data_IF_287668978613
#
_entry.id   IF_287668978613
#
_cell.length_a   1.000
_cell.length_b   1.000
_cell.length_c   1.000
_cell.angle_alpha   90.00
_cell.angle_beta   90.00
_cell.angle_gamma   90.00
#
_symmetry.space_group_name_H-M   'P 1'
#
loop_
_entity.id
_entity.type
_entity.pdbx_description
1 polymer ?
#
# COMPACT_ATOMS: atom_id res chain seq x y z
N UNK A 1 -0.02 -20.69 -5.23
CA UNK A 1 0.05 -19.35 -5.72
C UNK A 1 1.04 -19.02 -5.01
N UNK A 2 1.52 -17.37 -5.68
CA UNK A 2 2.18 -16.31 -5.19
C UNK A 2 1.08 -15.09 -4.84
N UNK A 3 1.59 -13.78 -4.37
CA UNK A 3 0.63 -13.42 -4.16
C UNK A 3 -0.05 -12.32 -5.40
N UNK A 4 0.67 -12.17 -6.31
CA UNK A 4 0.31 -11.87 -8.04
C UNK A 4 -0.72 -12.84 -8.63
N UNK A 5 -0.43 -14.10 -8.12
CA UNK A 5 -1.61 -15.06 -8.66
C UNK A 5 -3.02 -14.96 -7.88
N UNK A 6 -2.71 -15.21 -6.79
CA UNK A 6 -4.00 -15.17 -5.84
C UNK A 6 -4.69 -13.68 -5.86
N UNK A 7 -4.15 -12.60 -6.09
CA UNK A 7 -4.72 -11.15 -6.91
C UNK A 7 -5.38 -11.05 -7.90
N UNK A 8 -4.71 -11.69 -8.93
CA UNK A 8 -5.65 -12.29 -10.59
C UNK A 8 -6.79 -12.78 -10.28
N UNK A 9 -6.55 -14.27 -9.42
CA UNK A 9 -7.72 -14.83 -9.81
C UNK A 9 -9.11 -14.51 -8.61
N UNK A 10 -8.68 -13.58 -7.89
CA UNK A 10 -9.45 -12.75 -6.87
C UNK A 10 -10.43 -11.77 -7.95
N UNK A 11 -9.54 -10.91 -8.76
CA UNK A 11 -10.72 -9.92 -9.11
C UNK A 11 -11.06 -10.44 -10.43
N UNK A 12 -10.91 -11.42 -11.25
CA UNK A 12 -11.36 -12.14 -11.91
C UNK A 12 -12.42 -12.90 -11.70
N UNK A 13 -12.87 -13.63 -10.36
CA UNK A 13 -13.45 -14.52 -10.30
C UNK A 13 -14.73 -13.49 -9.31
N UNK A 14 -14.49 -12.40 -8.78
CA UNK A 14 -14.85 -11.19 -8.20
C UNK A 14 -15.89 -10.34 -9.65
N UNK A 15 -15.55 -10.60 -10.62
CA UNK A 15 -16.19 -10.30 -11.93
C UNK A 15 -16.18 -8.55 -11.55
N UNK A 16 -15.26 -8.06 -11.23
CA UNK A 16 -15.18 -6.48 -11.22
C UNK A 16 -15.37 -5.67 -12.70
N UNK A 17 -15.80 -4.83 -12.50
CA UNK A 17 -15.34 -3.78 -13.56
C UNK A 17 -14.44 -2.55 -13.44
N UNK A 18 -13.76 -1.83 -14.20
CA UNK A 18 -12.78 -0.33 -13.80
C UNK A 18 -12.10 -0.65 -12.69
N UNK A 19 -11.63 0.27 -11.88
CA UNK A 19 -10.30 0.60 -10.90
C UNK A 19 -11.09 -0.49 -9.74
N UNK A 20 -10.25 -1.24 -9.33
CA UNK A 20 -10.31 -1.98 -7.65
C UNK A 20 -9.36 -1.72 -6.83
N UNK A 21 -9.59 -1.51 -5.67
CA UNK A 21 -8.37 -1.86 -4.57
C UNK A 21 -7.95 -2.46 -3.74
N UNK A 22 -6.62 -3.05 -4.00
CA UNK A 22 -5.77 -4.16 -3.37
C UNK A 22 -5.25 -3.50 -2.39
N UNK A 23 -5.81 -4.18 -0.92
CA UNK A 23 -5.24 -3.94 0.24
C UNK A 23 -4.18 -5.19 1.36
N UNK A 24 -3.43 -4.87 1.50
CA UNK A 24 -2.82 -5.91 2.61
C UNK A 24 -3.25 -6.11 4.43
N UNK A 25 -4.24 -7.21 4.03
CA UNK A 25 -4.41 -7.20 5.64
C UNK A 25 -3.76 -6.80 6.72
N UNK A 26 -2.00 -6.75 6.55
CA UNK A 26 -1.51 -7.08 7.61
C UNK A 26 -1.07 -5.17 8.13
N UNK A 27 -2.20 -4.21 7.63
CA UNK A 27 -1.98 -2.96 7.41
C UNK A 27 -3.04 -2.59 9.04
N UNK A 28 -3.00 -2.49 10.09
CA UNK A 28 -3.69 -2.48 11.09
C UNK A 28 -3.90 -0.83 11.23
N UNK A 29 -3.29 -0.18 10.75
CA UNK A 29 -3.52 1.38 11.03
C UNK A 29 -3.84 2.05 9.83
N UNK A 30 -4.23 1.49 8.74
CA UNK A 30 -5.29 2.20 7.99
C UNK A 30 -6.66 2.50 8.52
N UNK A 31 -7.01 4.06 7.32
CA UNK A 31 -8.16 4.43 8.21
C UNK A 31 -8.84 4.91 6.57
N UNK A 32 -10.33 5.25 7.57
CA UNK A 32 -11.11 6.06 6.13
C UNK A 32 -10.23 7.07 5.43
N UNK A 33 -9.59 8.01 6.01
CA UNK A 33 -9.10 8.99 5.33
C UNK A 33 -7.81 9.38 4.45
N UNK A 34 -7.41 8.06 4.49
CA UNK A 34 -5.90 7.12 3.73
C UNK A 34 -6.76 6.72 2.74
N UNK A 35 -7.73 5.93 2.61
CA UNK A 35 -8.19 5.28 1.77
C UNK A 35 -8.62 6.46 0.77
N UNK A 36 -9.86 7.47 1.39
CA UNK A 36 -10.32 8.68 0.79
C UNK A 36 -9.15 8.97 -0.23
N UNK A 37 -8.05 9.55 0.19
CA UNK A 37 -6.59 10.40 0.02
C UNK A 37 -6.17 9.42 -1.10
N UNK A 38 -5.94 7.99 -1.35
CA UNK A 38 -5.73 7.29 -2.08
C UNK A 38 -5.95 7.12 -3.40
N UNK A 39 -7.68 7.12 -3.08
CA UNK A 39 -8.54 6.93 -4.50
C UNK A 39 -8.65 8.61 -4.94
N UNK A 40 -8.95 9.94 -3.98
CA UNK A 40 -8.95 11.16 -4.57
C UNK A 40 -7.12 11.45 -5.62
N UNK A 41 -6.11 10.98 -5.11
CA UNK A 41 -4.80 11.21 -5.55
C UNK A 41 -5.29 10.52 -7.00
N UNK A 42 -5.27 8.94 -6.95
CA UNK A 42 -5.56 7.79 -8.35
C UNK A 42 -6.54 8.73 -9.37
N UNK A 43 -7.35 9.17 -8.91
CA UNK A 43 -8.74 10.63 -9.97
C UNK A 43 -7.75 11.45 -10.45
N UNK A 44 -7.19 11.94 -9.77
CA UNK A 44 -6.09 13.57 -10.41
C UNK A 44 -4.97 12.70 -10.94
N UNK A 45 -4.27 11.75 -10.96
CA UNK A 45 -3.06 11.53 -12.15
C UNK A 45 -3.73 11.05 -13.50
N UNK A 46 -5.01 9.87 -13.36
CA UNK A 46 -5.26 9.57 -14.38
C UNK A 46 -4.50 8.58 -15.22
N UNK A 47 -3.56 7.78 -14.15
CA UNK A 47 -2.95 6.44 -14.67
C UNK A 47 -4.21 5.13 -14.75
N UNK A 48 -3.46 4.22 -15.16
CA UNK A 48 -4.28 2.78 -15.08
C UNK A 48 -4.37 2.58 -13.70
N UNK A 49 -3.30 2.60 -13.14
CA UNK A 49 -2.46 2.04 -11.73
C UNK A 49 -2.02 3.27 -10.91
N UNK A 50 -2.31 2.77 -9.53
CA UNK A 50 -1.56 3.46 -8.33
C UNK A 50 -0.69 2.56 -7.75
N UNK A 51 0.34 2.71 -6.91
CA UNK A 51 0.80 2.03 -5.92
C UNK A 51 1.30 3.08 -4.86
N UNK A 52 1.19 2.49 -3.52
CA UNK A 52 1.38 3.43 -2.34
C UNK A 52 2.29 3.25 -1.78
N UNK A 53 3.53 4.11 -1.55
CA UNK A 53 4.71 4.02 -1.02
C UNK A 53 4.98 4.61 0.44
N UNK A 54 6.05 4.48 1.05
CA UNK A 54 6.89 5.53 2.36
C UNK A 54 8.05 5.40 2.32
N UNK A 55 8.53 6.65 2.28
CA UNK A 55 10.24 6.86 2.34
C UNK A 55 10.66 6.13 3.48
N UNK A 56 12.04 5.37 2.96
CA UNK A 56 12.42 4.67 4.14
C UNK A 56 12.48 5.05 5.14
N UNK A 57 12.97 6.63 5.86
CA UNK A 57 12.67 6.82 7.03
C UNK A 57 12.01 7.26 8.12
N UNK A 58 10.98 7.18 7.22
CA UNK A 58 9.67 6.71 7.58
C UNK A 58 9.21 5.51 8.36
N UNK A 59 9.80 3.98 7.95
CA UNK A 59 10.36 2.59 8.26
C UNK A 59 10.75 3.14 9.55
N UNK A 60 11.61 3.75 9.12
CA UNK A 60 12.81 3.83 10.43
C UNK A 60 12.52 4.76 11.60
N UNK A 61 11.85 5.72 11.74
CA UNK A 61 11.10 6.66 12.85
C UNK A 61 9.91 5.82 13.16
N UNK A 62 9.54 4.79 12.81
CA UNK A 62 8.57 3.76 13.11
C UNK A 62 9.05 3.02 13.36
N UNK A 63 10.00 2.35 13.52
CA UNK A 63 10.63 1.59 14.19
C UNK A 63 10.56 0.22 13.75
N UNK A 64 10.16 0.22 12.80
CA UNK A 64 9.89 -1.23 11.37
C UNK A 64 11.07 -1.52 10.62
N UNK A 65 11.28 -2.57 10.10
CA UNK A 65 12.47 -2.99 9.21
C UNK A 65 11.65 -3.77 7.59
N UNK A 66 11.62 -2.68 7.01
CA UNK A 66 11.43 -3.03 5.53
C UNK A 66 11.46 -4.57 5.00
N UNK A 67 10.83 -5.18 4.42
CA UNK A 67 11.56 -6.55 4.05
C UNK A 67 11.66 -6.17 2.07
N UNK A 68 11.23 -4.93 1.56
CA UNK A 68 11.50 -4.42 0.14
C UNK A 68 11.80 -3.22 0.40
N UNK A 69 12.71 -3.23 -0.37
CA UNK A 69 13.20 -1.29 -0.71
C UNK A 69 12.91 -1.18 -1.82
N UNK A 70 12.69 -0.21 -2.75
CA UNK A 70 12.66 0.63 -3.94
C UNK A 70 13.57 1.38 -4.13
N UNK A 71 14.55 1.32 -5.05
CA UNK A 71 15.03 2.80 -5.57
C UNK A 71 14.41 3.63 -6.27
N UNK A 72 13.75 5.04 -6.40
CA UNK A 72 13.38 5.60 -7.19
C UNK A 72 14.36 7.14 -7.49
N UNK A 73 14.32 7.40 -8.56
CA UNK A 73 14.77 8.76 -8.44
C UNK A 73 16.02 9.06 -7.41
N UNK A 74 16.56 8.21 -6.66
CA UNK A 74 18.08 8.17 -5.61
C UNK A 74 17.24 8.31 -4.27
N UNK A 75 15.67 7.93 -4.20
CA UNK A 75 15.42 8.07 -2.77
C UNK A 75 14.45 5.99 -2.58
N UNK A 76 15.02 6.00 -1.35
CA UNK A 76 14.84 4.42 -1.09
C UNK A 76 13.19 4.05 -0.51
N UNK A 77 12.44 3.76 -1.62
CA UNK A 77 11.08 3.94 -0.79
C UNK A 77 10.29 2.41 -0.29
N UNK A 78 9.64 1.89 0.20
CA UNK A 78 8.85 0.90 1.22
C UNK A 78 7.51 1.02 0.13
N UNK A 79 7.28 0.00 -0.29
CA UNK A 79 5.52 -0.45 -0.55
C UNK A 79 4.68 0.02 0.64
N UNK A 80 3.77 0.60 0.54
CA UNK A 80 2.92 0.19 1.65
C UNK A 80 1.53 -0.66 1.75
N UNK A 81 1.57 -2.11 0.92
CA UNK A 81 0.64 -2.60 0.42
C UNK A 81 -0.20 -1.91 -0.14
N UNK A 82 -0.96 -0.65 -0.71
CA UNK A 82 -1.77 -0.93 -0.99
C UNK A 82 -2.06 -0.15 -2.34
N UNK A 83 -2.73 -0.74 -3.38
CA UNK A 83 -2.56 -0.29 -5.13
C UNK A 83 -4.18 -0.07 -5.43
N UNK A 84 -4.11 0.46 -6.57
CA UNK A 84 -4.99 0.30 -7.44
C UNK A 84 -4.64 0.28 -8.76
N UNK A 85 -5.84 -0.87 -9.17
CA UNK A 85 -5.62 -1.42 -10.75
C UNK A 85 -6.90 -1.42 -11.45
N UNK A 86 -6.88 -1.14 -12.98
CA UNK A 86 -7.32 -1.49 -13.94
C UNK A 86 -7.88 -3.31 -13.73
N UNK A 87 -9.23 -3.79 -13.38
CA UNK A 87 -9.88 -4.97 -13.42
C UNK A 87 -9.64 -5.66 -14.79
N UNK A 88 -9.70 -4.68 -16.01
CA UNK A 88 -9.70 -4.89 -17.35
C UNK A 88 -8.58 -5.47 -17.48
N UNK A 89 -7.63 -4.80 -16.95
CA UNK A 89 -6.03 -5.27 -17.32
C UNK A 89 -5.14 -5.98 -16.42
N UNK A 90 -5.68 -6.69 -15.70
CA UNK A 90 -5.52 -7.34 -14.20
C UNK A 90 -4.11 -8.06 -14.62
N UNK A 91 -4.10 -9.08 -15.78
CA UNK A 91 -3.00 -9.88 -16.09
C UNK A 91 -1.67 -9.10 -16.85
N UNK A 92 -2.29 -8.03 -17.16
CA UNK A 92 -0.98 -7.44 -18.11
C UNK A 92 -0.59 -5.68 -17.21
N UNK A 93 1.16 -5.73 -17.24
CA UNK A 93 1.48 -4.44 -16.43
C UNK A 93 0.80 -3.38 -16.90
N UNK A 94 0.52 -2.54 -16.10
CA UNK A 94 -0.10 -1.61 -16.28
C UNK A 94 0.83 -0.21 -15.89
N UNK A 95 0.74 0.98 -16.33
CA UNK A 95 1.74 2.29 -16.34
C UNK A 95 0.90 2.88 -14.95
N UNK A 96 2.15 2.66 -14.16
CA UNK A 96 1.96 3.10 -12.80
C UNK A 96 2.03 4.25 -12.16
N UNK A 97 1.04 5.14 -10.99
CA UNK A 97 1.80 5.88 -10.46
C UNK A 97 2.68 5.67 -8.88
N UNK A 98 3.53 6.14 -8.76
CA UNK A 98 3.52 5.93 -7.16
C UNK A 98 3.40 6.98 -6.32
N UNK A 99 2.30 6.79 -5.58
CA UNK A 99 2.27 7.84 -4.43
C UNK A 99 2.87 7.32 -3.12
N UNK A 100 4.07 8.45 -2.69
CA UNK A 100 5.05 8.68 -2.09
C UNK A 100 4.25 9.31 -0.73
N UNK A 101 3.75 8.78 0.33
CA UNK A 101 3.19 9.50 1.45
C UNK A 101 4.21 9.69 2.93
N UNK A 102 4.64 10.12 3.38
CA UNK A 102 4.98 10.46 4.81
C UNK A 102 4.27 9.98 5.85
N UNK A 103 3.57 8.95 6.13
CA UNK A 103 2.54 8.68 7.13
C UNK A 103 3.32 7.43 7.85
N UNK A 104 3.73 7.06 9.01
CA UNK A 104 4.08 6.16 10.19
C UNK A 104 2.80 5.31 10.07
N UNK A 105 1.96 5.66 9.37
CA UNK A 105 0.58 4.58 9.82
C UNK A 105 1.00 3.52 8.52
N UNK A 106 1.17 4.38 7.27
CA UNK A 106 1.59 3.24 6.42
C UNK A 106 2.47 2.52 6.37
N UNK A 107 3.66 2.93 7.17
CA UNK A 107 4.96 2.04 7.80
C UNK A 107 5.00 0.88 8.49
N UNK A 108 3.99 0.58 9.35
CA UNK A 108 3.72 -0.71 9.95
C UNK A 108 2.67 -1.85 9.28
N UNK A 109 3.39 -2.30 8.67
CA UNK A 109 2.90 -4.35 8.87
C UNK A 109 3.10 -5.01 9.51
N UNK A 110 1.89 -5.73 10.29
CA UNK A 110 2.18 -6.92 11.07
C UNK A 110 2.64 -7.75 11.47
N UNK A 111 3.77 -8.09 11.32
CA UNK A 111 4.49 -9.35 10.50
C UNK A 111 5.64 -10.29 12.14
N UNK A 112 6.02 -9.04 13.10
CA UNK A 112 6.34 -9.71 14.23
C UNK A 112 5.73 -9.11 15.52
N UNK A 113 6.36 -9.72 16.60
CA UNK A 113 5.98 -9.04 18.02
C UNK A 113 6.29 -7.65 18.18
N UNK A 114 7.46 -7.44 17.34
CA UNK A 114 8.06 -5.85 17.69
C UNK A 114 7.08 -4.89 16.90
N UNK A 115 6.58 -5.43 15.29
CA UNK A 115 5.36 -4.44 14.48
C UNK A 115 4.45 -4.48 15.49
N UNK A 116 3.57 -5.53 16.23
CA UNK A 116 2.22 -5.51 17.31
C UNK A 116 2.59 -4.42 17.82
N UNK A 117 3.68 -4.56 18.69
CA UNK A 117 4.23 -3.98 20.11
C UNK A 117 4.00 -2.11 19.34
N UNK A 118 4.54 -2.04 18.23
CA UNK A 118 4.67 -0.66 17.77
C UNK A 118 3.21 -0.52 17.28
N UNK A 119 2.33 -1.27 16.46
CA UNK A 119 1.22 -0.48 16.17
C UNK A 119 0.29 -0.69 17.80
N UNK A 120 -0.12 -0.86 18.39
CA UNK A 120 0.05 -0.71 19.49
C UNK A 120 -0.03 0.69 20.34
N UNK A 121 1.52 0.60 20.75
CA UNK A 121 1.80 2.68 20.65
C UNK A 121 1.53 3.34 19.54
N UNK A 122 1.39 3.25 18.75
CA UNK A 122 0.94 4.31 17.66
C UNK A 122 -0.66 4.39 17.94
N UNK A 123 -1.73 3.38 18.02
CA UNK A 123 -2.99 3.35 18.59
C UNK A 123 -3.39 3.89 19.37
N UNK A 124 -2.37 4.10 20.39
CA UNK A 124 -2.98 4.38 22.04
C UNK A 124 -2.22 6.44 21.72
N UNK A 125 -1.18 6.68 21.06
CA UNK A 125 -1.24 7.87 20.39
C UNK A 125 -1.77 8.85 20.01
N UNK A 126 -2.82 7.95 19.31
CA UNK A 126 -3.90 8.54 18.03
C UNK A 126 -5.25 8.89 19.28
N UNK A 127 -4.87 9.21 20.10
CA UNK A 127 -6.76 8.94 20.99
C UNK A 127 -6.59 10.52 21.96
#
# INVERSE_FOLDING_TARGET
GNYVGDMIYAVETANTTGPVMIIMSDLPLINPELIDSVIEKYREEGKPALSVYVPINVCKGAGTRPDTVFNKDGKLIVPAGVNILDSSQIRNEQEDFNLILDNPRLAINVNTVKDLQRCKDLLQCSN
#
